data_IF_081328622247
#
_entry.id   IF_081328622247
#
_cell.length_a   1.000
_cell.length_b   1.000
_cell.length_c   1.000
_cell.angle_alpha   90.00
_cell.angle_beta   90.00
_cell.angle_gamma   90.00
#
_symmetry.space_group_name_H-M   'P 1'
#
loop_
_entity.id
_entity.type
_entity.pdbx_description
1 polymer ?
#
# COMPACT_ATOMS: atom_id res chain seq x y z
N UNK A 1 -5.36 -0.07 -18.16
CA UNK A 1 -5.14 -0.18 -19.84
C UNK A 1 -6.31 -0.30 -20.47
N UNK A 2 -6.35 1.68 -21.33
CA UNK A 2 -7.18 1.91 -21.79
C UNK A 2 -7.46 1.05 -23.13
N UNK A 3 -8.35 0.67 -23.76
CA UNK A 3 -8.36 -0.22 -24.74
C UNK A 3 -8.96 1.33 -25.83
N UNK A 4 -8.27 1.10 -27.03
CA UNK A 4 -8.49 2.15 -28.60
C UNK A 4 -10.13 2.51 -28.44
N UNK A 5 -10.62 1.65 -27.84
CA UNK A 5 -12.43 2.15 -27.60
C UNK A 5 -12.32 3.48 -26.73
N UNK A 6 -11.67 3.21 -25.41
CA UNK A 6 -11.82 4.33 -24.28
C UNK A 6 -11.54 5.49 -24.81
N UNK A 7 -9.95 5.66 -25.61
CA UNK A 7 -9.48 6.33 -26.80
C UNK A 7 -10.98 6.99 -27.55
N UNK A 8 -11.06 6.51 -27.98
CA UNK A 8 -12.17 6.92 -29.12
C UNK A 8 -13.27 7.77 -28.12
N UNK A 9 -14.10 7.05 -27.30
CA UNK A 9 -14.90 8.21 -26.35
C UNK A 9 -14.23 9.08 -25.74
N UNK A 10 -13.31 8.88 -25.12
CA UNK A 10 -12.63 10.30 -24.94
C UNK A 10 -12.30 11.74 -26.06
N UNK A 11 -12.21 11.23 -26.89
CA UNK A 11 -11.98 12.04 -28.18
C UNK A 11 -12.96 12.47 -28.91
N UNK A 12 -14.39 11.67 -28.44
CA UNK A 12 -15.94 12.57 -28.56
C UNK A 12 -16.38 13.52 -27.39
N UNK A 13 -15.45 13.15 -26.62
CA UNK A 13 -16.28 14.08 -25.22
C UNK A 13 -15.33 15.30 -24.91
N UNK A 14 -14.23 15.61 -25.46
CA UNK A 14 -13.21 16.42 -25.21
C UNK A 14 -12.20 16.63 -24.31
N UNK A 15 -12.16 15.41 -23.93
CA UNK A 15 -11.96 14.73 -22.41
C UNK A 15 -10.35 14.56 -22.24
N UNK A 16 -9.83 14.38 -23.73
CA UNK A 16 -8.47 14.48 -23.89
C UNK A 16 -7.22 15.45 -23.84
N UNK A 17 -5.96 15.26 -23.82
CA UNK A 17 -4.99 16.05 -23.66
C UNK A 17 -4.54 16.34 -24.89
N UNK A 18 -3.74 16.97 -25.31
CA UNK A 18 -3.36 17.73 -26.92
C UNK A 18 -2.68 16.76 -27.72
N UNK A 19 -1.65 16.01 -27.34
CA UNK A 19 -0.61 15.25 -27.77
C UNK A 19 -1.73 13.53 -27.79
N UNK A 20 -2.38 13.72 -27.37
CA UNK A 20 -3.00 12.15 -27.53
C UNK A 20 -4.39 12.17 -28.42
N UNK A 21 -5.41 13.40 -28.55
CA UNK A 21 -5.71 14.19 -29.83
C UNK A 21 -5.28 13.67 -31.19
N UNK A 22 -4.31 14.34 -31.17
CA UNK A 22 -3.18 14.20 -32.37
C UNK A 22 -3.16 12.88 -33.26
N UNK A 23 -2.52 11.91 -32.19
CA UNK A 23 -2.20 10.51 -32.02
C UNK A 23 -2.97 9.87 -32.24
N UNK A 24 -4.47 10.18 -32.06
CA UNK A 24 -5.78 9.31 -32.05
C UNK A 24 -6.21 10.07 -33.58
N UNK A 25 -6.10 11.00 -34.09
CA UNK A 25 -6.21 11.46 -35.48
C UNK A 25 -6.10 10.96 -36.58
N UNK A 26 -4.19 10.75 -36.07
CA UNK A 26 -3.41 10.25 -37.33
C UNK A 26 -4.17 8.15 -37.41
N UNK A 27 -4.12 7.88 -36.22
CA UNK A 27 -5.14 6.80 -36.29
C UNK A 27 -6.39 6.13 -36.97
N UNK A 28 -7.44 7.35 -36.22
CA UNK A 28 -8.58 7.10 -37.76
C UNK A 28 -8.24 7.14 -39.14
N UNK A 29 -7.27 8.15 -39.34
CA UNK A 29 -6.98 9.05 -40.77
C UNK A 29 -6.21 7.00 -41.49
N UNK A 30 -5.28 6.56 -40.27
CA UNK A 30 -4.69 5.13 -40.99
C UNK A 30 -5.10 4.28 -41.22
N UNK A 31 -6.02 3.79 -39.99
CA UNK A 31 -6.72 2.48 -40.07
C UNK A 31 -8.62 2.59 -40.26
N UNK A 32 -8.70 1.75 -41.39
CA UNK A 32 -10.30 2.12 -42.03
C UNK A 32 -10.72 0.79 -40.66
N UNK A 33 -10.63 0.68 -39.81
CA UNK A 33 -11.67 -0.09 -38.98
C UNK A 33 -11.48 0.90 -37.96
N UNK A 34 -10.76 1.54 -37.82
CA UNK A 34 -10.47 2.63 -36.28
C UNK A 34 -11.61 3.64 -36.89
N UNK A 35 -11.30 4.07 -38.08
CA UNK A 35 -12.44 4.62 -39.08
C UNK A 35 -14.36 4.48 -38.93
N UNK A 36 -14.38 3.50 -38.93
CA UNK A 36 -15.45 2.58 -39.22
C UNK A 36 -16.05 2.75 -37.33
N UNK A 37 -15.83 2.56 -36.27
CA UNK A 37 -15.59 2.48 -35.32
C UNK A 37 -16.32 4.13 -34.68
N UNK A 38 -15.59 4.72 -35.16
CA UNK A 38 -15.19 5.93 -34.66
C UNK A 38 -17.11 7.08 -35.47
N UNK A 39 -17.23 6.47 -36.79
CA UNK A 39 -18.20 6.82 -37.21
C UNK A 39 -19.67 6.11 -36.72
N UNK A 40 -19.42 5.12 -35.99
CA UNK A 40 -20.65 4.59 -35.03
C UNK A 40 -20.87 4.96 -34.29
N UNK A 41 -19.78 5.09 -33.37
CA UNK A 41 -19.97 6.18 -32.09
C UNK A 41 -20.29 7.42 -32.25
N UNK A 42 -20.17 8.01 -33.24
CA UNK A 42 -20.56 9.68 -33.63
C UNK A 42 -22.24 9.44 -33.93
N UNK A 43 -22.62 8.21 -35.10
CA UNK A 43 -24.20 8.05 -34.83
C UNK A 43 -24.23 7.89 -33.93
N UNK A 44 -24.30 6.91 -32.80
CA UNK A 44 -24.93 6.79 -31.40
C UNK A 44 -24.90 8.21 -30.78
N UNK A 45 -24.07 8.61 -30.46
CA UNK A 45 -23.79 10.12 -29.85
C UNK A 45 -24.94 10.84 -30.21
N UNK A 46 -25.38 11.45 -31.99
CA UNK A 46 -26.22 11.93 -32.30
C UNK A 46 -27.58 11.64 -32.57
N UNK A 47 -28.08 9.84 -31.97
CA UNK A 47 -28.92 9.37 -31.87
C UNK A 47 -29.50 9.92 -30.49
N UNK A 48 -28.49 9.69 -29.61
CA UNK A 48 -28.97 10.06 -28.11
C UNK A 48 -29.22 11.27 -28.13
N UNK A 49 -28.71 12.16 -28.66
CA UNK A 49 -28.64 13.68 -28.51
C UNK A 49 -30.51 14.54 -28.98
N UNK A 50 -30.70 13.45 -29.86
CA UNK A 50 -31.74 13.83 -30.53
C UNK A 50 -33.19 12.84 -29.94
N UNK A 51 -32.50 12.32 -28.83
CA UNK A 51 -33.75 11.74 -27.68
C UNK A 51 -34.31 12.87 -26.96
N UNK A 52 -35.60 13.13 -26.92
CA UNK A 52 -36.22 14.19 -26.47
C UNK A 52 -35.68 13.38 -25.00
N UNK A 53 -34.87 14.31 -23.71
CA UNK A 53 -35.15 14.40 -22.42
C UNK A 53 -36.22 14.23 -21.44
N UNK A 54 -37.09 13.27 -21.53
CA UNK A 54 -38.15 13.40 -20.59
C UNK A 54 -37.74 14.10 -19.04
N UNK A 55 -38.26 14.99 -18.47
CA UNK A 55 -37.92 15.53 -17.41
C UNK A 55 -38.67 14.06 -16.32
N UNK A 56 -37.63 14.11 -15.45
CA UNK A 56 -37.78 13.51 -14.63
C UNK A 56 -38.90 13.26 -13.69
N UNK A 57 -39.44 12.46 -13.15
CA UNK A 57 -40.91 12.67 -11.73
C UNK A 57 -40.52 13.67 -10.79
N UNK A 58 -41.29 14.40 -10.45
CA UNK A 58 -41.33 15.48 -9.46
C UNK A 58 -40.14 14.99 -8.17
N UNK A 59 -41.40 13.57 -7.80
CA UNK A 59 -40.61 12.64 -6.42
C UNK A 59 -39.29 11.66 -6.80
N UNK A 60 -38.59 11.69 -7.96
CA UNK A 60 -37.29 11.26 -8.40
C UNK A 60 -36.06 11.77 -7.65
N UNK A 61 -35.81 12.70 -7.23
CA UNK A 61 -35.07 13.17 -6.38
C UNK A 61 -35.00 12.81 -5.03
N UNK A 62 -36.06 13.06 -4.00
CA UNK A 62 -36.98 12.43 -3.29
C UNK A 62 -36.70 10.85 -2.84
N UNK A 63 -37.05 9.97 -3.93
CA UNK A 63 -36.80 8.43 -4.09
C UNK A 63 -35.17 7.88 -3.91
N UNK A 64 -34.16 8.57 -4.98
CA UNK A 64 -33.03 8.57 -4.82
C UNK A 64 -32.05 9.13 -3.26
N UNK A 65 -32.90 10.26 -2.68
CA UNK A 65 -31.36 10.59 -1.59
C UNK A 65 -32.47 9.55 -0.58
N UNK A 66 -33.65 9.08 -0.58
CA UNK A 66 -34.11 8.43 0.52
C UNK A 66 -33.54 6.95 0.20
N UNK A 67 -33.42 6.64 -0.69
CA UNK A 67 -32.49 4.79 -0.83
C UNK A 67 -30.89 5.43 -0.76
N UNK A 68 -30.17 6.73 -1.29
CA UNK A 68 -28.52 6.87 -0.87
C UNK A 68 -28.64 6.85 0.75
N UNK A 69 -29.61 7.14 1.35
CA UNK A 69 -29.27 7.54 3.04
C UNK A 69 -29.48 6.43 3.63
N UNK A 70 -30.25 5.48 3.00
CA UNK A 70 -30.58 3.99 3.48
C UNK A 70 -29.12 3.35 3.38
N UNK A 71 -28.17 3.64 2.78
CA UNK A 71 -26.67 3.32 2.60
C UNK A 71 -26.11 3.66 3.45
N UNK A 72 -25.44 2.47 3.93
CA UNK A 72 -24.13 3.02 5.23
C UNK A 72 -22.77 3.70 4.51
N UNK A 73 -22.99 4.87 5.41
CA UNK A 73 -21.59 5.80 4.73
C UNK A 73 -20.49 5.10 4.53
N UNK A 74 -19.39 5.12 3.77
CA UNK A 74 -18.28 4.32 3.50
C UNK A 74 -17.46 4.47 4.83
N UNK A 75 -17.27 3.66 5.48
CA UNK A 75 -16.48 3.60 6.95
C UNK A 75 -14.81 3.70 6.43
N UNK A 76 -14.18 4.51 6.87
CA UNK A 76 -12.68 4.63 6.20
C UNK A 76 -12.02 3.34 7.59
N UNK A 77 -12.25 2.13 6.35
CA UNK A 77 -10.94 1.17 6.99
C UNK A 77 -10.03 1.82 8.07
N UNK A 78 -10.01 2.08 9.28
CA UNK A 78 -8.71 2.24 10.09
C UNK A 78 -8.12 0.91 10.45
N UNK A 79 -7.12 0.79 8.97
CA UNK A 79 -6.45 -0.55 9.68
C UNK A 79 -5.94 -0.64 11.35
N UNK A 80 -7.35 -1.90 11.77
CA UNK A 80 -6.55 -1.36 13.58
C UNK A 80 -5.41 -2.95 13.62
N UNK A 81 -4.14 -1.97 14.08
CA UNK A 81 -3.08 -3.02 14.06
C UNK A 81 -2.88 -3.24 15.64
N UNK A 82 -3.20 -4.42 15.76
CA UNK A 82 -3.58 -5.12 17.01
C UNK A 82 -2.12 -4.77 17.72
N UNK A 83 -2.45 -4.04 19.19
CA UNK A 83 -1.17 -3.44 19.99
C UNK A 83 -0.37 -4.34 20.81
N UNK A 84 -1.23 -5.78 21.08
CA UNK A 84 -0.55 -7.17 21.31
C UNK A 84 0.53 -7.33 20.45
N UNK A 85 0.49 -7.39 19.09
CA UNK A 85 1.55 -7.56 18.43
C UNK A 85 2.47 -6.90 18.16
N UNK A 86 2.56 -5.62 18.65
CA UNK A 86 3.20 -4.33 18.88
C UNK A 86 4.24 -4.88 19.89
N UNK A 87 3.61 -4.83 21.27
CA UNK A 87 3.95 -5.90 22.59
C UNK A 87 5.11 -6.49 22.46
N UNK A 88 4.58 -7.95 21.87
CA UNK A 88 4.97 -9.20 21.52
C UNK A 88 6.65 -8.49 20.67
N UNK A 89 6.70 -8.22 19.62
CA UNK A 89 7.59 -7.75 18.71
C UNK A 89 8.43 -6.49 19.67
N UNK A 90 8.35 -5.97 20.69
CA UNK A 90 9.19 -5.03 21.20
C UNK A 90 9.47 -5.55 22.50
N UNK A 91 8.85 -6.64 23.14
CA UNK A 91 9.54 -7.73 23.93
C UNK A 91 10.43 -8.50 23.69
N UNK A 92 10.69 -9.08 22.68
CA UNK A 92 11.30 -9.66 21.77
C UNK A 92 12.78 -9.04 21.49
N UNK A 93 12.66 -7.90 21.12
CA UNK A 93 13.52 -6.64 21.14
C UNK A 93 14.26 -6.51 22.77
N UNK A 94 13.81 -6.30 23.72
CA UNK A 94 14.39 -5.92 24.63
C UNK A 94 15.14 -7.03 25.18
N UNK A 95 14.10 -8.27 25.23
CA UNK A 95 15.00 -9.62 25.70
C UNK A 95 16.27 -10.14 25.17
N UNK A 96 16.32 -10.04 23.81
CA UNK A 96 17.26 -9.66 22.89
C UNK A 96 18.54 -8.87 23.53
N UNK A 97 18.48 -8.23 23.46
CA UNK A 97 19.41 -6.90 23.60
C UNK A 97 19.82 -7.35 24.99
N UNK A 98 18.60 -7.41 25.95
CA UNK A 98 19.47 -7.89 27.47
C UNK A 98 19.95 -8.69 27.44
N UNK A 99 19.58 -10.25 26.82
CA UNK A 99 20.19 -11.29 26.64
C UNK A 99 21.77 -11.41 26.60
N UNK A 100 22.19 -10.34 25.20
CA UNK A 100 23.24 -9.96 24.95
C UNK A 100 24.08 -9.07 25.61
N UNK A 101 23.47 -8.38 26.41
CA UNK A 101 24.22 -7.29 27.37
C UNK A 101 24.32 -8.43 28.66
N UNK A 102 23.63 -9.15 29.00
CA UNK A 102 24.17 -9.83 29.96
C UNK A 102 24.90 -10.84 29.53
N UNK A 103 25.09 -11.69 28.77
CA UNK A 103 25.77 -12.50 28.13
C UNK A 103 27.77 -12.09 28.15
N UNK A 104 27.64 -10.28 27.57
CA UNK A 104 28.97 -9.71 28.30
C UNK A 104 29.44 -9.41 29.35
N UNK A 105 28.12 -8.64 29.67
CA UNK A 105 28.34 -8.43 31.11
C UNK A 105 29.14 -9.55 32.03
N UNK A 106 28.55 -10.97 31.66
CA UNK A 106 29.04 -12.18 32.09
C UNK A 106 30.18 -12.46 32.43
N UNK A 107 30.93 -12.38 30.66
CA UNK A 107 31.92 -13.09 30.18
C UNK A 107 33.17 -12.18 30.38
N UNK A 108 32.63 -10.47 30.47
CA UNK A 108 34.11 -9.68 30.90
C UNK A 108 34.19 -9.86 32.47
N UNK A 109 35.34 -10.24 32.67
CA UNK A 109 36.11 -10.10 33.78
C UNK A 109 36.01 -8.26 34.40
N UNK A 110 35.16 -7.90 34.90
CA UNK A 110 35.14 -6.17 35.41
C UNK A 110 36.45 -6.42 36.58
N UNK A 111 37.38 -6.25 36.21
CA UNK A 111 38.40 -5.58 37.31
C UNK A 111 38.37 -4.19 37.87
N UNK A 112 37.72 -4.75 39.21
CA UNK A 112 37.42 -3.36 40.03
C UNK A 112 37.99 -4.19 41.12
N UNK A 113 39.09 -3.19 41.63
CA UNK A 113 39.99 -3.68 43.14
C UNK A 113 39.01 -3.16 44.37
N UNK A 114 38.21 -4.90 44.43
CA UNK A 114 37.65 -5.17 45.44
C UNK A 114 36.21 -5.95 45.85
N UNK A 115 35.65 -6.61 44.91
CA UNK A 115 34.86 -6.86 44.90
C UNK A 115 35.17 -8.42 44.53
N UNK A 116 34.75 -9.37 45.24
CA UNK A 116 34.71 -10.89 44.90
C UNK A 116 33.50 -11.20 44.81
N UNK A 117 33.08 -11.73 43.55
CA UNK A 117 31.31 -12.40 43.19
C UNK A 117 31.98 -13.88 42.41
N UNK A 118 32.04 -15.07 42.69
CA UNK A 118 32.93 -16.14 41.78
C UNK A 118 31.32 -16.52 41.70
N UNK A 119 30.47 -16.38 40.46
CA UNK A 119 29.87 -16.99 40.06
C UNK A 119 29.66 -18.06 38.67
N UNK A 120 30.26 -19.03 38.93
CA UNK A 120 30.88 -19.69 37.74
C UNK A 120 29.78 -20.74 37.42
N UNK A 121 28.91 -20.21 36.79
CA UNK A 121 27.92 -20.30 35.50
C UNK A 121 28.40 -21.07 34.19
N UNK A 122 28.85 -22.69 34.82
CA UNK A 122 29.73 -23.16 33.22
C UNK A 122 28.69 -23.20 31.94
N UNK A 123 28.21 -22.49 31.51
CA UNK A 123 27.78 -22.79 30.49
C UNK A 123 28.20 -22.49 29.18
N UNK A 124 28.09 -23.75 28.34
CA UNK A 124 28.85 -24.10 26.87
C UNK A 124 28.88 -23.30 25.76
N UNK A 125 29.30 -21.95 25.88
CA UNK A 125 29.26 -21.09 24.94
C UNK A 125 29.18 -20.80 23.97
N UNK A 126 30.47 -22.26 23.68
CA UNK A 126 30.85 -22.27 22.09
C UNK A 126 29.98 -22.90 21.48
N UNK A 127 28.57 -23.45 21.90
CA UNK A 127 27.56 -24.81 21.27
C UNK A 127 26.69 -23.47 20.76
N UNK A 128 25.72 -22.56 21.23
CA UNK A 128 25.14 -21.66 21.66
C UNK A 128 25.77 -20.19 20.71
N UNK A 129 26.96 -19.94 20.58
CA UNK A 129 27.37 -18.58 20.04
C UNK A 129 28.40 -19.48 18.64
N UNK A 130 27.65 -20.00 17.77
CA UNK A 130 28.28 -20.61 16.39
C UNK A 130 28.05 -19.28 15.31
N UNK A 131 29.21 -19.31 14.36
CA UNK A 131 29.11 -18.22 13.28
C UNK A 131 27.77 -18.33 12.63
N UNK A 132 26.94 -19.55 12.29
CA UNK A 132 25.72 -19.81 11.97
C UNK A 132 25.00 -19.10 12.97
N UNK A 133 24.68 -19.62 14.02
CA UNK A 133 23.51 -18.73 14.72
C UNK A 133 23.70 -17.60 14.62
N UNK A 134 24.66 -16.77 14.89
CA UNK A 134 24.62 -14.94 15.24
C UNK A 134 24.54 -14.26 13.77
N UNK A 135 24.65 -15.40 12.04
CA UNK A 135 24.27 -15.33 11.09
C UNK A 135 22.71 -15.54 10.57
N UNK A 136 22.37 -16.42 11.25
CA UNK A 136 20.76 -16.70 11.25
C UNK A 136 20.09 -15.31 11.78
N UNK A 137 20.68 -15.22 12.86
CA UNK A 137 19.87 -14.14 13.74
C UNK A 137 20.23 -12.62 13.27
N UNK A 138 21.22 -12.26 12.60
CA UNK A 138 21.44 -11.06 12.25
C UNK A 138 20.62 -11.06 10.76
N UNK A 139 19.89 -12.51 10.35
CA UNK A 139 18.94 -12.21 8.33
C UNK A 139 18.19 -12.07 9.19
N UNK A 140 17.66 -12.42 9.93
CA UNK A 140 16.28 -12.16 11.01
C UNK A 140 15.65 -10.75 11.00
N UNK A 141 16.62 -10.15 11.83
CA UNK A 141 16.98 -8.46 11.57
C UNK A 141 16.85 -7.76 10.91
N UNK A 142 17.84 -8.13 10.07
CA UNK A 142 18.02 -7.49 8.79
C UNK A 142 15.90 -7.48 8.13
N UNK A 143 15.86 -8.98 8.14
CA UNK A 143 14.59 -8.57 7.01
C UNK A 143 13.09 -8.10 8.04
N UNK A 144 13.26 -7.75 9.43
CA UNK A 144 12.46 -7.16 10.45
C UNK A 144 12.87 -5.97 9.88
N UNK A 145 13.66 -5.66 9.76
CA UNK A 145 14.13 -4.26 9.74
C UNK A 145 14.16 -3.44 8.18
N UNK A 146 13.75 -4.37 7.26
CA UNK A 146 13.80 -4.03 5.87
C UNK A 146 11.67 -3.54 5.80
N UNK A 147 11.00 -4.40 6.41
CA UNK A 147 9.35 -4.81 6.86
C UNK A 147 8.96 -3.19 7.13
N UNK A 148 10.05 -3.28 8.15
CA UNK A 148 10.03 -1.76 9.51
C UNK A 148 10.21 -0.71 8.58
N UNK A 149 10.88 -0.73 7.41
CA UNK A 149 11.82 0.29 6.68
C UNK A 149 9.92 1.04 6.22
N UNK A 150 9.76 -0.66 5.12
CA UNK A 150 8.65 -0.22 4.19
C UNK A 150 7.52 0.33 4.76
N UNK A 151 6.69 -0.45 5.93
CA UNK A 151 6.05 0.06 6.84
C UNK A 151 6.01 1.36 7.12
N UNK A 152 7.27 2.66 7.01
CA UNK A 152 7.85 3.27 8.11
C UNK A 152 7.66 4.25 6.87
N UNK A 153 8.14 3.99 5.57
CA UNK A 153 8.03 4.90 4.77
C UNK A 153 6.47 4.96 3.99
N UNK A 154 5.70 3.73 4.23
CA UNK A 154 4.34 3.90 3.65
C UNK A 154 3.65 4.91 4.41
N UNK A 155 3.53 4.96 5.64
CA UNK A 155 3.09 5.90 6.15
C UNK A 155 3.49 7.52 5.89
N UNK A 156 4.41 7.70 5.92
CA UNK A 156 5.41 8.86 5.32
C UNK A 156 4.22 9.34 4.26
N UNK A 157 4.21 8.88 2.59
CA UNK A 157 3.44 8.97 1.60
C UNK A 157 2.08 8.70 1.62
N UNK A 158 1.15 8.20 2.79
CA UNK A 158 -0.04 8.30 2.94
C UNK A 158 -0.25 9.90 3.56
N UNK A 159 0.67 10.09 4.26
CA UNK A 159 0.68 11.59 5.06
C UNK A 159 0.62 12.82 4.22
N UNK A 160 0.95 12.52 3.01
CA UNK A 160 1.59 13.94 2.07
C UNK A 160 0.54 14.28 1.24
N UNK A 161 -0.80 13.59 1.17
CA UNK A 161 -1.89 13.55 -0.27
C UNK A 161 -2.92 14.09 1.05
N UNK A 162 -2.62 14.54 2.45
CA UNK A 162 -3.79 14.99 2.54
C UNK A 162 -3.23 16.83 3.03
#
# INVERSE_FOLDING_TARGET
MNTIEQQLWDYIDGNLDENLKKSIEEKIDSDPQIKLQYDEFLKFNLTFSNLDLEEPSMSFTRKVMEDIALVPAPISLKTKVDKRIIYIISSFFVLSISAILGFIAYNTKFTMPNFDFDLTFNFDTGKIITPTTINIFLFVDLIIGLVFMDYFLRKKTAQKQL
#
